data_IF_543972851981
#
_entry.id   IF_543972851981
#
_cell.length_a   1.000
_cell.length_b   1.000
_cell.length_c   1.000
_cell.angle_alpha   90.00
_cell.angle_beta   90.00
_cell.angle_gamma   90.00
#
_symmetry.space_group_name_H-M   'P 1'
#
loop_
_entity.id
_entity.type
_entity.pdbx_description
1 polymer ?
#
# COMPACT_ATOMS: atom_id res chain seq x y z
N UNK A 1 -4.15 6.08 17.08
CA UNK A 1 -3.84 4.77 16.80
C UNK A 1 -4.10 4.66 14.87
N UNK A 2 -2.97 4.11 14.52
CA UNK A 2 -3.54 4.64 12.97
C UNK A 2 -4.07 3.36 12.04
N UNK A 3 -4.10 3.59 11.00
CA UNK A 3 -5.25 2.31 9.98
C UNK A 3 -4.51 0.79 9.86
N UNK A 4 -3.05 1.28 10.02
CA UNK A 4 -2.33 -0.06 10.13
C UNK A 4 -2.10 -0.40 11.48
N UNK A 5 -2.71 -0.17 12.50
CA UNK A 5 -2.47 -0.94 14.11
C UNK A 5 -2.63 -2.45 13.80
N UNK A 6 -1.71 -3.20 14.43
CA UNK A 6 -1.60 -4.58 13.95
C UNK A 6 -1.13 -5.29 15.24
N UNK A 7 -1.62 -6.39 15.69
CA UNK A 7 -1.20 -7.11 16.30
C UNK A 7 0.45 -7.52 16.06
N UNK A 8 1.33 -7.69 16.89
CA UNK A 8 2.52 -7.97 16.65
C UNK A 8 2.61 -9.44 16.77
N UNK A 9 3.21 -10.15 15.77
CA UNK A 9 3.45 -11.58 15.83
C UNK A 9 5.20 -11.37 15.47
N UNK A 10 5.29 -12.65 16.20
CA UNK A 10 6.58 -12.70 15.87
C UNK A 10 7.70 -13.53 15.02
N UNK A 11 6.98 -14.26 14.31
CA UNK A 11 7.03 -15.04 13.39
C UNK A 11 7.19 -14.10 12.29
N UNK A 12 7.02 -13.13 12.18
CA UNK A 12 7.56 -12.00 11.26
C UNK A 12 9.33 -11.76 11.09
N UNK A 13 9.84 -11.84 12.35
CA UNK A 13 10.69 -12.06 12.40
C UNK A 13 12.02 -12.66 11.28
N UNK A 14 11.27 -13.52 11.11
CA UNK A 14 11.96 -15.04 10.43
C UNK A 14 11.56 -15.41 9.18
N UNK A 15 10.49 -14.74 8.59
CA UNK A 15 10.02 -14.66 7.23
C UNK A 15 10.76 -14.34 5.81
N UNK A 16 10.62 -15.36 5.09
CA UNK A 16 11.78 -15.53 3.99
C UNK A 16 10.87 -14.20 3.09
N UNK A 17 11.43 -13.65 2.26
CA UNK A 17 11.63 -12.91 1.37
C UNK A 17 11.79 -13.17 0.18
N UNK A 18 10.53 -13.00 -0.81
CA UNK A 18 10.26 -13.84 -2.64
C UNK A 18 11.13 -12.29 -3.04
N UNK A 19 12.38 -12.93 -3.66
CA UNK A 19 13.30 -11.90 -4.93
C UNK A 19 13.73 -12.14 -6.07
N UNK A 20 13.22 -11.64 -6.96
CA UNK A 20 13.52 -12.00 -8.87
C UNK A 20 14.82 -10.79 -9.23
N UNK A 21 15.85 -11.07 -9.04
CA UNK A 21 16.14 -10.26 -9.77
C UNK A 21 16.34 -9.71 -11.39
N UNK A 22 16.64 -8.83 -11.62
CA UNK A 22 16.34 -7.80 -13.22
C UNK A 22 17.29 -8.73 -13.86
N UNK A 23 18.54 -9.28 -13.90
CA UNK A 23 19.67 -9.76 -14.44
C UNK A 23 20.17 -11.03 -14.68
N UNK A 24 20.02 -11.85 -13.84
CA UNK A 24 19.64 -13.37 -13.76
C UNK A 24 18.18 -13.95 -14.86
N UNK A 25 16.96 -13.15 -14.04
CA UNK A 25 16.12 -13.46 -13.98
C UNK A 25 15.38 -14.60 -12.79
N UNK A 26 16.74 -14.99 -12.03
CA UNK A 26 16.50 -16.38 -11.22
C UNK A 26 15.37 -15.70 -9.61
N UNK A 27 14.47 -16.86 -9.10
CA UNK A 27 13.76 -16.17 -8.18
C UNK A 27 14.84 -16.90 -6.79
N UNK A 28 14.44 -16.39 -5.67
CA UNK A 28 15.00 -16.78 -4.95
C UNK A 28 14.10 -16.44 -3.37
N UNK A 29 14.40 -16.81 -2.33
CA UNK A 29 13.76 -16.69 -0.87
C UNK A 29 14.89 -16.52 -0.57
N UNK A 30 15.18 -14.82 0.29
CA UNK A 30 16.10 -14.84 1.09
C UNK A 30 15.58 -14.61 2.81
N UNK A 31 16.08 -14.57 3.78
CA UNK A 31 15.78 -14.20 5.32
C UNK A 31 15.60 -12.96 4.78
N UNK A 32 14.72 -12.28 5.76
CA UNK A 32 14.26 -10.83 6.14
C UNK A 32 15.37 -9.98 6.23
N UNK A 33 16.72 -10.21 6.87
CA UNK A 33 17.63 -9.71 6.57
C UNK A 33 18.59 -9.94 6.37
N UNK A 34 18.85 -10.54 5.10
CA UNK A 34 19.68 -10.75 4.01
C UNK A 34 19.14 -9.94 2.52
N UNK A 35 17.66 -9.82 2.49
CA UNK A 35 16.64 -9.35 1.60
C UNK A 35 17.12 -8.13 1.23
N UNK A 36 18.25 -7.55 0.43
CA UNK A 36 18.80 -6.57 -0.01
C UNK A 36 18.80 -6.09 -1.64
N UNK A 37 18.84 -5.27 -1.92
CA UNK A 37 18.51 -4.45 -3.26
C UNK A 37 19.96 -3.78 -3.32
N UNK A 38 20.53 -3.70 -4.57
CA UNK A 38 21.47 -2.85 -5.13
C UNK A 38 20.88 -0.73 -4.80
N UNK A 39 22.10 -0.18 -4.40
CA UNK A 39 21.67 1.05 -4.49
C UNK A 39 21.59 1.64 -5.99
N UNK A 40 22.24 1.14 -6.72
CA UNK A 40 21.73 1.41 -8.31
C UNK A 40 20.00 0.67 -8.83
N UNK A 41 19.53 -0.07 -8.06
CA UNK A 41 17.76 0.08 -8.25
C UNK A 41 17.28 1.24 -8.85
N UNK A 42 16.38 1.84 -9.71
CA UNK A 42 15.99 2.22 -10.07
C UNK A 42 14.65 3.21 -9.18
N UNK A 43 14.18 2.02 -8.08
CA UNK A 43 13.35 2.65 -7.32
C UNK A 43 14.27 3.63 -5.81
N UNK A 44 15.41 2.62 -5.59
CA UNK A 44 15.86 3.56 -4.54
C UNK A 44 16.56 5.06 -5.01
N UNK A 45 17.31 4.71 -6.37
CA UNK A 45 17.58 5.78 -6.86
C UNK A 45 16.81 7.04 -7.29
N UNK A 46 15.20 6.87 -7.40
CA UNK A 46 14.41 8.00 -8.67
C UNK A 46 12.95 7.97 -8.24
N UNK A 47 13.05 6.55 -7.13
CA UNK A 47 11.32 6.45 -6.95
C UNK A 47 10.32 5.58 -7.84
N UNK A 48 11.19 4.88 -9.33
CA UNK A 48 10.39 4.25 -10.27
C UNK A 48 10.39 3.20 -9.78
N UNK A 49 9.46 2.95 -8.90
CA UNK A 49 8.75 1.58 -8.78
C UNK A 49 7.34 1.84 -8.12
N UNK A 50 6.14 0.78 -8.56
CA UNK A 50 5.04 0.29 -7.59
C UNK A 50 5.21 -0.54 -6.94
N UNK A 51 3.69 -0.23 -6.19
CA UNK A 51 3.78 -1.91 -5.05
C UNK A 51 2.34 -1.77 -4.88
N UNK A 52 1.97 -3.11 -4.58
CA UNK A 52 0.72 -3.56 -4.13
C UNK A 52 0.83 -4.30 -2.92
N UNK A 53 -0.42 -4.20 -2.95
CA UNK A 53 -1.06 -4.64 -1.41
C UNK A 53 -2.08 -5.60 -1.14
N UNK A 54 -1.50 -7.28 -1.22
CA UNK A 54 -2.80 -8.25 -1.13
C UNK A 54 -3.38 -9.13 -0.06
N UNK A 55 -4.30 -9.60 0.19
CA UNK A 55 -4.75 -10.37 1.33
C UNK A 55 -4.52 -11.55 0.76
N UNK A 56 -4.41 -12.93 1.35
CA UNK A 56 -3.93 -14.11 1.36
C UNK A 56 -5.52 -14.47 2.86
N UNK A 57 -6.31 -15.14 2.16
CA UNK A 57 -7.26 -15.43 2.56
C UNK A 57 -7.65 -17.30 2.58
N UNK A 58 -7.93 -17.95 3.02
CA UNK A 58 -8.32 -19.23 2.79
C UNK A 58 -6.85 -20.14 2.37
N UNK A 59 -5.71 -19.49 2.25
CA UNK A 59 -4.57 -20.21 1.25
C UNK A 59 -5.16 -19.83 -0.51
N UNK A 60 -5.82 -18.47 -1.00
CA UNK A 60 -6.04 -17.99 -1.83
C UNK A 60 -5.51 -16.59 -1.68
N UNK A 61 -4.55 -16.34 -2.88
CA UNK A 61 -4.31 -14.88 -3.56
C UNK A 61 -5.24 -14.83 -3.86
N UNK A 62 -6.27 -13.24 -3.98
CA UNK A 62 -7.17 -13.10 -4.56
C UNK A 62 -6.57 -12.23 -5.85
N UNK A 63 -7.29 -12.09 -7.34
CA UNK A 63 -7.25 -10.96 -7.92
C UNK A 63 -5.72 -11.03 -8.78
N UNK A 64 -4.94 -12.00 -8.76
CA UNK A 64 -3.43 -12.02 -8.87
C UNK A 64 -3.73 -12.92 -10.51
N UNK A 65 -2.91 -13.25 -11.76
CA UNK A 65 -2.64 -13.80 -12.75
C UNK A 65 -2.06 -15.11 -12.84
N UNK A 66 -1.85 -16.39 -13.35
CA UNK A 66 -1.23 -17.59 -13.27
C UNK A 66 0.40 -17.18 -12.74
N UNK A 67 1.15 -16.31 -13.53
CA UNK A 67 2.47 -16.11 -13.09
C UNK A 67 2.85 -15.71 -11.48
N UNK A 68 2.09 -14.70 -11.10
CA UNK A 68 1.88 -13.72 -10.38
C UNK A 68 1.51 -14.60 -9.08
N UNK A 69 0.33 -15.48 -9.07
CA UNK A 69 0.25 -16.31 -8.27
C UNK A 69 1.24 -17.39 -7.71
N UNK A 70 2.14 -17.84 -9.14
CA UNK A 70 2.77 -18.93 -8.58
C UNK A 70 4.18 -18.03 -7.60
N UNK A 71 4.35 -17.05 -7.98
CA UNK A 71 5.62 -16.42 -7.36
C UNK A 71 5.33 -16.01 -5.80
N UNK A 72 3.61 -15.57 -5.58
CA UNK A 72 3.02 -15.57 -4.46
C UNK A 72 2.72 -16.68 -3.66
N UNK A 73 2.43 -17.56 -4.05
CA UNK A 73 2.32 -19.45 -3.61
C UNK A 73 3.44 -19.51 -2.86
N UNK A 74 4.55 -19.57 -4.13
CA UNK A 74 5.61 -20.08 -3.85
C UNK A 74 6.61 -19.62 -2.57
N UNK A 75 6.35 -17.86 -2.48
CA UNK A 75 6.36 -17.10 -1.09
C UNK A 75 5.37 -17.76 -0.16
N UNK A 76 4.39 -17.54 0.10
CA UNK A 76 3.12 -17.87 1.21
C UNK A 76 4.03 -19.56 1.41
N UNK A 77 3.87 -20.36 0.71
CA UNK A 77 4.11 -22.05 1.04
C UNK A 77 5.73 -22.22 1.98
N UNK A 78 6.82 -21.49 1.34
CA UNK A 78 8.28 -21.41 2.20
C UNK A 78 8.22 -21.06 3.17
N UNK A 79 7.22 -20.07 3.48
CA UNK A 79 6.91 -19.34 5.11
C UNK A 79 5.79 -20.16 5.90
N UNK A 80 5.16 -21.42 5.89
CA UNK A 80 4.44 -22.10 6.62
C UNK A 80 3.20 -21.19 6.29
N UNK A 81 3.08 -20.29 5.60
CA UNK A 81 2.09 -19.16 6.37
C UNK A 81 0.54 -19.78 5.97
N UNK A 82 0.74 -20.73 5.27
CA UNK A 82 -1.28 -20.85 4.71
C UNK A 82 -2.10 -20.78 5.78
N UNK A 83 -1.89 -21.85 6.77
CA UNK A 83 -3.03 -22.22 7.93
C UNK A 83 -3.46 -20.70 8.13
N UNK A 84 -2.93 -19.69 7.97
CA UNK A 84 -3.61 -18.38 9.01
C UNK A 84 -4.32 -17.43 7.98
N UNK A 85 -5.36 -17.02 8.58
CA UNK A 85 -5.92 -16.43 7.67
C UNK A 85 -6.30 -14.57 7.73
N UNK A 86 -5.21 -14.33 8.07
CA UNK A 86 -4.62 -13.07 7.94
C UNK A 86 -3.19 -12.91 7.79
N UNK A 87 -2.97 -12.78 6.25
CA UNK A 87 -1.50 -12.61 5.56
C UNK A 87 -1.64 -11.22 4.98
N UNK A 88 -0.78 -10.65 4.65
CA UNK A 88 -0.76 -9.17 3.64
C UNK A 88 0.35 -9.48 2.70
N UNK A 89 0.46 -9.71 1.66
CA UNK A 89 1.66 -9.37 1.01
C UNK A 89 1.56 -8.23 0.26
N UNK A 90 2.66 -7.52 0.18
CA UNK A 90 3.39 -6.50 -0.32
C UNK A 90 4.19 -7.03 -1.54
N UNK A 91 3.60 -6.69 -2.43
CA UNK A 91 4.25 -6.77 -3.98
C UNK A 91 5.26 -5.82 -4.47
N UNK A 92 6.54 -5.59 -4.60
CA UNK A 92 6.90 -4.46 -5.26
C UNK A 92 7.64 -4.60 -6.20
N UNK A 93 7.58 -3.43 -7.40
CA UNK A 93 8.33 -3.98 -8.55
C UNK A 93 9.12 -2.74 -8.85
N UNK A 94 10.07 -3.17 -9.29
CA UNK A 94 11.17 -1.58 -10.02
C UNK A 94 11.41 -1.63 -11.14
N UNK A 95 12.04 -0.71 -12.15
CA UNK A 95 12.19 -0.72 -13.67
C UNK A 95 13.72 -1.22 -13.51
N UNK A 96 14.19 -2.35 -12.40
CA UNK A 96 15.65 -2.82 -12.10
C UNK A 96 16.60 -2.15 -11.92
N UNK A 97 17.64 -2.50 -12.08
CA UNK A 97 19.26 -2.04 -11.98
C UNK A 97 19.38 -1.24 -13.15
N UNK A 98 20.02 0.32 -12.32
CA UNK A 98 20.44 1.35 -13.88
C UNK A 98 22.26 0.92 -13.67
N UNK A 99 22.72 1.27 -14.78
CA UNK A 99 23.99 1.61 -15.43
C UNK A 99 24.57 2.91 -14.42
N UNK A 100 24.14 4.14 -14.10
CA UNK A 100 24.46 4.79 -13.51
C UNK A 100 23.21 5.72 -13.01
N UNK A 101 23.20 6.64 -12.12
CA UNK A 101 22.06 7.13 -11.26
C UNK A 101 21.38 8.42 -12.02
N UNK A 102 20.70 7.88 -12.91
CA UNK A 102 19.76 8.42 -13.77
C UNK A 102 18.41 8.36 -14.32
N UNK A 103 17.71 9.31 -14.50
CA UNK A 103 16.13 8.46 -14.41
C UNK A 103 15.88 8.12 -15.59
N UNK A 104 16.16 8.34 -16.81
CA UNK A 104 16.58 8.04 -18.02
C UNK A 104 15.60 6.40 -18.14
N UNK A 105 15.08 5.71 -18.82
CA UNK A 105 14.64 4.42 -18.46
C UNK A 105 15.67 3.94 -19.46
N UNK A 106 16.05 4.46 -20.61
CA UNK A 106 17.89 3.62 -21.29
C UNK A 106 18.99 3.11 -20.31
N UNK A 107 19.18 3.78 -19.41
CA UNK A 107 19.60 3.19 -18.56
C UNK A 107 19.60 1.98 -17.62
N UNK A 108 18.77 1.63 -17.50
CA UNK A 108 18.15 0.10 -16.88
C UNK A 108 18.48 -0.94 -17.57
N UNK A 109 18.87 -1.77 -16.90
CA UNK A 109 19.78 -3.30 -17.40
C UNK A 109 18.52 -4.34 -16.71
N UNK A 110 18.63 -5.07 -17.89
CA UNK A 110 17.82 -6.15 -18.34
C UNK A 110 16.42 -6.04 -17.45
N UNK A 111 15.68 -6.96 -16.62
CA UNK A 111 14.72 -6.88 -16.34
C UNK A 111 13.71 -6.23 -14.83
N UNK A 112 12.61 -5.90 -14.70
CA UNK A 112 12.56 -5.46 -13.44
C UNK A 112 12.70 -6.24 -12.66
N UNK A 113 13.12 -5.62 -11.39
CA UNK A 113 12.92 -6.09 -10.22
C UNK A 113 11.57 -6.48 -9.45
N UNK A 114 11.49 -7.42 -8.98
CA UNK A 114 9.99 -8.22 -7.89
C UNK A 114 10.94 -8.54 -6.77
N UNK A 115 9.78 -7.76 -5.76
CA UNK A 115 10.43 -8.54 -4.36
C UNK A 115 8.50 -8.44 -3.78
N UNK A 116 8.46 -9.61 -3.28
CA UNK A 116 7.57 -10.15 -2.46
C UNK A 116 7.72 -10.28 -0.93
N UNK A 117 7.31 -9.34 -0.05
CA UNK A 117 7.22 -9.17 1.35
C UNK A 117 6.32 -10.20 2.14
N UNK A 118 5.93 -11.42 2.50
CA UNK A 118 4.40 -11.75 3.49
C UNK A 118 4.40 -11.60 4.64
N UNK A 119 3.33 -11.20 5.40
CA UNK A 119 3.52 -10.49 6.85
C UNK A 119 2.47 -11.13 7.18
N UNK A 120 2.13 -11.60 8.39
CA UNK A 120 1.04 -12.07 9.30
C UNK A 120 0.78 -10.85 9.72
N UNK A 121 -0.78 -10.44 9.37
CA UNK A 121 -1.28 -9.10 9.77
C UNK A 121 -2.14 -9.21 10.16
N UNK A 122 -2.36 -9.49 11.22
CA UNK A 122 -3.79 -9.25 12.31
C UNK A 122 -4.23 -7.79 12.71
N UNK A 123 -5.64 -7.10 11.94
CA UNK A 123 -5.81 -6.06 12.35
C UNK A 123 -6.08 -5.65 13.68
N UNK A 124 -5.74 -5.00 14.64
CA UNK A 124 -5.79 -4.71 15.67
C UNK A 124 -7.48 -4.44 16.16
N UNK A 125 -8.36 -5.50 16.96
CA UNK A 125 -9.53 -5.23 17.15
C UNK A 125 -10.34 -4.06 17.90
N UNK A 126 -9.08 -3.32 18.45
CA UNK A 126 -9.60 -1.89 19.33
C UNK A 126 -10.09 -0.84 18.36
N UNK A 127 -8.71 -0.96 17.17
CA UNK A 127 -8.93 0.14 16.31
C UNK A 127 -10.23 0.08 15.21
N UNK A 128 -10.47 -1.15 15.11
CA UNK A 128 -11.97 -1.59 14.54
C UNK A 128 -13.04 -1.00 15.11
N UNK A 129 -12.93 -1.20 16.65
CA UNK A 129 -14.13 -1.12 17.60
C UNK A 129 -14.56 0.56 17.94
N UNK A 130 -13.26 1.54 18.14
CA UNK A 130 -13.38 2.72 18.23
C UNK A 130 -13.76 3.45 17.14
N UNK A 131 -13.50 3.35 15.85
CA UNK A 131 -13.01 4.35 15.02
C UNK A 131 -11.61 4.80 14.80
N UNK A 132 -11.50 5.79 13.92
CA UNK A 132 -9.94 6.30 13.34
C UNK A 132 -10.09 8.06 13.09
N UNK A 133 -9.63 9.02 14.22
CA UNK A 133 -10.23 10.14 14.15
C UNK A 133 -8.97 11.03 13.07
N UNK A 134 -9.52 11.56 12.08
CA UNK A 134 -9.31 12.75 11.05
C UNK A 134 -8.61 13.51 11.36
N UNK A 135 -7.70 14.45 10.66
CA UNK A 135 -7.91 15.58 10.43
C UNK A 135 -7.10 16.09 9.08
N UNK A 136 -8.07 17.30 8.44
CA UNK A 136 -7.44 17.67 7.13
C UNK A 136 -6.01 18.10 6.94
N UNK A 137 -5.48 17.40 5.90
CA UNK A 137 -4.33 18.31 5.89
C UNK A 137 -4.16 19.08 5.19
N UNK A 138 -2.63 20.23 5.27
CA UNK A 138 -2.97 20.98 4.62
C UNK A 138 -1.82 20.59 2.99
N UNK A 139 -1.60 19.16 3.04
CA UNK A 139 -0.45 19.06 2.01
C UNK A 139 -1.61 18.70 0.75
N UNK A 140 -1.12 19.03 -0.10
CA UNK A 140 -1.88 18.56 -1.27
C UNK A 140 -2.13 17.60 -2.34
N UNK A 141 -2.89 16.56 -2.32
CA UNK A 141 -3.08 15.65 -3.54
C UNK A 141 -3.02 16.67 -5.03
N UNK A 142 -1.85 15.91 -5.41
CA UNK A 142 -1.24 16.27 -7.18
C UNK A 142 -2.51 16.53 -7.63
N UNK A 143 -2.15 16.83 -8.73
CA UNK A 143 -2.85 16.71 -10.17
C UNK A 143 -2.41 15.50 -10.83
N UNK A 144 -3.31 14.68 -11.56
CA UNK A 144 -2.60 13.48 -12.40
C UNK A 144 -1.93 13.73 -13.17
N UNK A 145 -1.69 14.79 -13.60
CA UNK A 145 -0.37 15.08 -15.14
C UNK A 145 0.86 15.31 -13.98
N UNK A 146 0.89 15.80 -13.36
CA UNK A 146 2.05 15.97 -12.11
C UNK A 146 2.77 14.41 -11.77
N UNK A 147 1.57 13.86 -11.06
CA UNK A 147 1.98 12.90 -10.20
C UNK A 147 0.31 11.92 -10.15
N UNK A 148 0.26 11.38 -10.45
CA UNK A 148 -1.55 10.03 -10.89
C UNK A 148 -1.00 9.33 -9.98
N UNK A 149 -2.06 9.63 -8.75
CA UNK A 149 -2.58 8.85 -7.46
C UNK A 149 -3.14 7.52 -7.95
N UNK A 150 -3.71 7.30 -9.09
CA UNK A 150 -4.35 6.23 -9.46
C UNK A 150 -3.11 5.07 -9.76
N UNK A 151 -1.63 5.29 -9.55
CA UNK A 151 -0.52 4.70 -9.18
C UNK A 151 -0.19 4.72 -8.02
N UNK A 152 -0.39 3.12 -7.70
CA UNK A 152 0.27 2.31 -6.16
C UNK A 152 2.12 2.54 -6.63
N UNK A 153 2.29 3.71 -6.30
CA UNK A 153 3.73 4.37 -6.55
C UNK A 153 5.12 4.28 -5.16
N UNK A 154 6.10 3.93 -4.99
CA UNK A 154 6.98 3.78 -4.22
C UNK A 154 7.11 5.09 -3.33
N UNK A 155 7.08 6.29 -4.70
CA UNK A 155 7.71 7.56 -4.21
C UNK A 155 5.93 7.90 -3.02
N UNK A 156 6.52 8.44 -2.04
CA UNK A 156 4.70 9.00 -1.07
C UNK A 156 5.52 10.27 -0.16
N UNK A 157 6.45 10.90 -0.75
CA UNK A 157 7.17 12.19 0.35
C UNK A 157 5.36 12.72 0.35
N UNK A 158 4.81 13.23 -0.52
CA UNK A 158 3.54 13.95 0.20
C UNK A 158 2.53 13.39 1.60
N UNK A 159 2.67 11.95 0.97
CA UNK A 159 1.60 11.24 2.19
C UNK A 159 2.14 11.01 3.18
N UNK A 160 3.36 11.16 3.33
CA UNK A 160 4.63 11.13 4.63
C UNK A 160 4.09 12.57 5.46
N UNK A 161 4.63 13.51 4.45
CA UNK A 161 4.41 15.03 4.80
C UNK A 161 2.95 14.94 5.57
N UNK A 162 2.06 14.54 5.21
CA UNK A 162 0.69 14.28 5.91
C UNK A 162 0.77 13.25 7.01
N UNK A 163 1.14 12.62 7.08
CA UNK A 163 1.59 11.66 8.07
C UNK A 163 2.47 12.69 9.28
N UNK A 164 3.34 13.31 9.29
CA UNK A 164 4.16 14.25 10.23
C UNK A 164 2.74 15.52 10.78
N UNK A 165 2.40 15.93 9.58
CA UNK A 165 1.43 16.63 10.33
C UNK A 165 0.05 16.62 11.46
N UNK A 166 -0.26 14.82 10.97
CA UNK A 166 -1.54 14.41 11.98
C UNK A 166 -1.17 13.86 13.03
N UNK A 167 0.51 13.86 13.24
CA UNK A 167 1.05 13.47 14.28
C UNK A 167 1.08 14.31 15.03
N UNK A 168 1.73 15.23 14.72
CA UNK A 168 1.82 16.89 15.58
C UNK A 168 0.85 17.39 16.57
N UNK A 169 -0.82 16.98 15.97
CA UNK A 169 -1.85 17.06 16.21
C UNK A 169 -2.89 15.70 17.39
N UNK A 170 -1.62 14.75 17.13
CA UNK A 170 -2.02 13.73 17.78
C UNK A 170 -3.30 13.41 17.25
N UNK A 171 -3.45 13.14 16.06
CA UNK A 171 -4.72 12.58 15.15
C UNK A 171 -4.20 11.01 14.55
N UNK A 172 -5.14 10.33 14.16
CA UNK A 172 -4.44 9.22 13.72
C UNK A 172 -4.72 8.67 11.92
N UNK A 173 -5.15 9.74 11.37
CA UNK A 173 -4.62 9.77 10.00
C UNK A 173 -5.15 11.27 9.37
N UNK A 174 -4.83 11.74 8.23
CA UNK A 174 -4.53 12.71 7.30
C UNK A 174 -5.69 12.47 6.29
N UNK A 175 -6.98 13.54 6.37
CA UNK A 175 -7.99 13.31 4.86
C UNK A 175 -7.11 14.53 4.12
N UNK A 176 -6.91 14.44 2.79
CA UNK A 176 -5.96 14.84 1.97
C UNK A 176 -7.10 15.10 1.22
N UNK A 177 -6.86 16.41 0.49
CA UNK A 177 -7.56 17.33 -0.50
C UNK A 177 -6.80 17.45 -1.65
N UNK A 178 -7.64 17.62 -3.18
CA UNK A 178 -6.91 18.15 -3.95
C UNK A 178 -6.88 19.93 -3.84
N UNK A 179 -6.33 19.99 -5.22
CA UNK A 179 -5.46 21.36 -5.71
C UNK A 179 -6.79 22.43 -5.26
N UNK A 180 -8.17 21.67 -5.55
CA UNK A 180 -9.16 22.89 -5.59
C UNK A 180 -10.16 22.76 -4.27
N UNK A 181 -9.55 21.64 -3.35
CA UNK A 181 -9.91 21.89 -1.93
C UNK A 181 -11.49 20.87 -1.66
N UNK A 182 -11.03 20.25 -2.93
CA UNK A 182 -12.07 18.81 -2.37
C UNK A 182 -11.17 17.96 -2.05
N UNK A 183 -12.07 16.64 -1.71
CA UNK A 183 -11.78 15.45 -0.87
C UNK A 183 -11.37 14.53 -1.54
N UNK A 184 -9.96 14.21 -1.45
CA UNK A 184 -9.21 13.52 -2.53
C UNK A 184 -9.42 12.00 -1.98
N UNK A 185 -8.96 11.63 -0.50
CA UNK A 185 -8.18 10.46 -0.10
C UNK A 185 -7.66 10.60 1.51
N UNK A 186 -7.59 9.71 1.95
CA UNK A 186 -6.67 9.89 3.62
C UNK A 186 -5.45 9.00 2.72
N UNK A 187 -4.09 9.62 3.60
CA UNK A 187 -3.07 9.46 3.36
C UNK A 187 -2.26 7.67 3.00
N UNK A 188 -2.84 6.79 3.60
CA UNK A 188 -2.71 5.91 3.08
C UNK A 188 -3.93 4.71 2.81
N UNK A 189 -5.52 5.19 2.35
CA UNK A 189 -6.44 5.00 2.61
C UNK A 189 -7.22 5.49 1.67
N UNK A 190 -8.39 4.93 0.82
CA UNK A 190 -9.86 5.93 0.63
C UNK A 190 -10.35 5.96 1.73
N UNK A 191 -11.26 7.28 1.10
CA UNK A 191 -12.29 7.47 2.27
C UNK A 191 -13.76 7.94 1.53
N UNK A 192 -14.46 7.15 2.25
CA UNK A 192 -16.12 7.52 1.75
C UNK A 192 -16.78 7.89 3.18
N UNK A 193 -17.78 8.55 2.75
CA UNK A 193 -19.19 9.32 3.32
C UNK A 193 -20.27 8.41 3.03
N UNK A 194 -20.96 8.48 4.09
CA UNK A 194 -22.40 7.56 4.61
C UNK A 194 -23.33 8.65 5.26
N UNK A 195 -24.75 8.99 4.49
CA UNK A 195 -25.27 10.05 4.94
C UNK A 195 -27.11 9.32 4.89
N UNK A 196 -27.64 8.95 6.08
CA UNK A 196 -28.91 8.51 6.24
C UNK A 196 -29.51 9.65 5.27
N UNK A 197 -30.67 8.94 4.73
CA UNK A 197 -31.86 9.51 4.05
C UNK A 197 -31.64 9.80 2.39
N UNK A 198 -30.80 9.02 1.92
CA UNK A 198 -30.57 8.87 0.59
C UNK A 198 -30.99 7.63 0.00
N UNK A 199 -32.40 7.42 -0.20
CA UNK A 199 -33.04 6.40 -1.01
C UNK A 199 -32.59 6.52 -2.10
N UNK A 200 -31.77 5.72 -2.70
CA UNK A 200 -32.35 5.23 -4.87
C UNK A 200 -32.08 3.64 -4.33
N UNK A 201 -32.66 2.78 -4.97
CA UNK A 201 -33.42 1.58 -4.67
C UNK A 201 -31.98 0.77 -4.11
N UNK A 202 -32.42 0.07 -3.63
CA UNK A 202 -31.78 -1.28 -2.88
C UNK A 202 -30.28 -1.43 -3.18
N UNK A 203 -29.82 -1.62 -1.69
CA UNK A 203 -28.07 -1.31 -1.62
C UNK A 203 -27.49 -0.30 -1.25
N UNK A 204 -26.78 -0.03 -0.24
CA UNK A 204 -26.46 1.07 0.69
C UNK A 204 -25.46 1.74 -0.27
N UNK A 205 -25.55 2.95 -0.87
CA UNK A 205 -24.91 4.03 -1.71
C UNK A 205 -23.83 4.37 -1.04
N UNK A 206 -22.54 3.62 -1.17
CA UNK A 206 -21.33 4.61 -1.17
C UNK A 206 -21.22 5.58 -1.76
N UNK A 207 -21.39 7.14 -1.84
CA UNK A 207 -20.99 7.74 -2.92
C UNK A 207 -19.29 8.19 -2.39
N UNK A 208 -18.57 7.79 -3.35
CA UNK A 208 -16.93 8.19 -3.74
C UNK A 208 -16.97 10.02 -3.59
N UNK A 209 -16.27 10.22 -2.59
CA UNK A 209 -16.40 11.89 -1.84
C UNK A 209 -15.96 12.90 -2.46
N UNK A 210 -16.13 12.42 -4.03
CA UNK A 210 -15.00 13.41 -4.82
C UNK A 210 -16.01 14.60 -5.21
N UNK A 211 -16.78 15.42 -4.24
CA UNK A 211 -17.80 16.41 -4.67
C UNK A 211 -18.44 17.20 -3.51
N UNK A 212 -18.77 17.21 -2.56
CA UNK A 212 -19.27 17.54 -1.47
C UNK A 212 -18.80 17.34 0.02
N UNK A 213 -18.09 18.14 0.27
CA UNK A 213 -17.71 18.07 1.85
C UNK A 213 -18.29 19.70 2.99
N UNK A 214 -19.65 19.49 3.51
CA UNK A 214 -19.87 20.15 4.24
C UNK A 214 -21.04 19.37 5.29
N UNK A 215 -20.55 19.41 6.45
CA UNK A 215 -21.34 19.74 7.89
C UNK A 215 -21.26 17.90 8.02
N UNK A 216 -21.10 17.93 9.38
CA UNK A 216 -20.63 16.54 10.30
C UNK A 216 -21.20 15.27 9.59
N UNK A 217 -20.22 14.37 9.66
CA UNK A 217 -20.16 12.75 9.08
C UNK A 217 -19.90 12.18 10.06
N UNK A 218 -20.42 11.09 9.70
CA UNK A 218 -19.83 9.40 10.57
C UNK A 218 -18.75 8.97 9.33
N UNK A 219 -17.65 8.49 9.76
CA UNK A 219 -16.55 7.84 8.88
C UNK A 219 -17.05 6.08 8.67
N UNK A 220 -17.38 5.66 7.60
CA UNK A 220 -16.95 4.16 7.61
C UNK A 220 -15.97 3.36 6.70
N UNK A 221 -15.33 3.09 7.40
CA UNK A 221 -14.40 2.26 6.23
C UNK A 221 -14.71 1.21 6.63
N UNK A 222 -14.81 0.40 4.63
CA UNK A 222 -14.86 -0.76 4.37
C UNK A 222 -13.20 -1.81 4.63
N UNK A 223 -12.85 -2.45 5.20
CA UNK A 223 -12.13 -3.11 4.74
C UNK A 223 -11.48 -4.51 4.00
#
# INVERSE_FOLDING_TARGET
>A
MATHAVVHDEKNENILIGMRDGLSGDFRLCARKDAIVSVFDSNFLVGDGIWEGLRVNCWKVQFAKAHLDRLFQSTVDANGMGTSNSIHIRLAVSRGLKSTPYQNPRVNLGMPLIVIIPEYKLAHPVAKAKGLRLVTSHIRCGMPDVKDEMWNRISKPSDIQACIGFNAVGADKALMLDVHGFVKTCNSTNFFIVREGCSLGSNESVSDARHNAGDDHQVVQRQ
#
